data_IF_631407248381
#
_entry.id   IF_631407248381
#
_cell.length_a   1.000
_cell.length_b   1.000
_cell.length_c   1.000
_cell.angle_alpha   90.00
_cell.angle_beta   90.00
_cell.angle_gamma   90.00
#
_symmetry.space_group_name_H-M   'P 1'
#
loop_
_entity.id
_entity.type
_entity.pdbx_description
1 polymer ?
#
# COMPACT_ATOMS: atom_id res chain seq x y z
N UNK A 1 -21.92 -6.07 16.65
CA UNK A 1 -21.96 -5.81 15.38
C UNK A 1 -21.00 -4.50 15.05
N UNK A 2 -21.99 -3.40 15.93
CA UNK A 2 -21.34 -2.13 15.54
C UNK A 2 -19.48 -1.65 15.71
N UNK A 3 -19.03 -2.32 16.36
CA UNK A 3 -17.46 -2.13 16.77
C UNK A 3 -16.74 -2.91 14.99
N UNK A 4 -17.25 -4.07 14.35
CA UNK A 4 -16.39 -4.28 13.56
C UNK A 4 -16.86 -3.66 12.33
N UNK A 5 -18.00 -2.70 12.26
CA UNK A 5 -18.17 -1.92 10.86
C UNK A 5 -17.08 -0.52 11.06
N UNK A 6 -16.91 0.06 12.23
CA UNK A 6 -15.94 1.18 12.56
C UNK A 6 -15.07 0.52 12.53
N UNK A 7 -14.43 -0.76 12.92
CA UNK A 7 -13.14 -1.04 12.46
C UNK A 7 -12.31 -1.10 11.21
N UNK A 8 -13.55 -1.85 10.24
CA UNK A 8 -13.37 -1.66 9.17
C UNK A 8 -13.52 -0.11 7.79
N UNK A 9 -14.51 0.65 8.54
CA UNK A 9 -14.78 1.82 8.07
C UNK A 9 -13.12 2.74 8.45
N UNK A 10 -12.74 2.73 9.15
CA UNK A 10 -11.03 2.92 9.76
C UNK A 10 -10.64 2.50 9.14
N UNK A 11 -9.94 1.10 8.81
CA UNK A 11 -9.21 0.36 7.83
C UNK A 11 -8.99 0.94 6.05
N UNK A 12 -10.28 0.88 6.04
CA UNK A 12 -10.70 1.92 4.19
C UNK A 12 -10.40 3.19 4.25
N UNK A 13 -10.84 3.99 5.35
CA UNK A 13 -10.33 5.13 5.55
C UNK A 13 -8.40 5.21 5.40
N UNK A 14 -7.78 4.73 6.28
CA UNK A 14 -6.62 4.38 6.68
C UNK A 14 -5.70 4.34 4.84
N UNK A 15 -6.09 3.24 4.24
CA UNK A 15 -5.89 2.79 2.53
C UNK A 15 -6.02 3.70 1.98
N UNK A 16 -7.38 4.66 1.48
CA UNK A 16 -7.75 5.65 1.23
C UNK A 16 -6.55 6.79 1.33
N UNK A 17 -6.34 7.69 2.40
CA UNK A 17 -4.95 8.10 2.84
C UNK A 17 -4.06 7.88 2.72
N UNK A 18 -3.13 6.62 2.41
CA UNK A 18 -1.73 6.08 1.94
C UNK A 18 -2.07 6.48 -0.07
N UNK A 19 -3.22 6.11 -0.18
CA UNK A 19 -3.47 6.24 -1.79
C UNK A 19 -3.08 8.18 -2.31
N UNK A 20 -3.76 8.73 -1.44
CA UNK A 20 -3.61 10.16 -1.62
C UNK A 20 -2.36 10.57 -1.70
N UNK A 21 -1.56 10.12 -0.95
CA UNK A 21 -0.81 10.40 -0.28
C UNK A 21 0.35 10.07 -1.48
N UNK A 22 0.66 9.04 -1.80
CA UNK A 22 1.21 7.95 -3.42
C UNK A 22 0.64 9.12 -4.55
N UNK A 23 -0.64 9.46 -4.84
CA UNK A 23 -0.89 10.19 -6.12
C UNK A 23 -0.36 11.75 -5.72
N UNK A 24 -0.40 12.31 -4.13
CA UNK A 24 -0.09 13.55 -3.96
C UNK A 24 1.52 13.08 -4.46
N UNK A 25 2.47 12.58 -4.15
CA UNK A 25 3.79 12.32 -4.08
C UNK A 25 4.01 12.83 -5.80
N UNK A 26 3.38 11.13 -6.49
CA UNK A 26 3.72 11.37 -8.19
C UNK A 26 3.08 12.87 -8.75
N UNK A 27 1.78 13.25 -8.29
CA UNK A 27 1.56 14.47 -8.84
C UNK A 27 2.12 15.98 -8.81
N UNK A 28 3.34 15.52 -8.35
CA UNK A 28 4.23 16.79 -8.01
C UNK A 28 5.10 16.82 -9.43
N UNK A 29 5.03 18.37 -10.20
CA UNK A 29 5.92 18.55 -10.88
C UNK A 29 7.62 18.04 -11.44
N UNK A 30 8.26 18.86 -10.23
CA UNK A 30 9.59 18.71 -10.33
C UNK A 30 10.07 17.25 -9.81
N UNK A 31 10.75 16.29 -10.02
CA UNK A 31 11.55 15.16 -9.92
C UNK A 31 12.01 15.50 -7.89
N UNK A 32 12.99 16.51 -8.21
CA UNK A 32 13.61 17.38 -6.82
C UNK A 32 12.67 17.31 -5.73
N UNK A 33 11.33 17.73 -6.10
CA UNK A 33 10.47 18.10 -4.43
C UNK A 33 9.67 17.05 -4.21
N UNK A 34 9.93 15.65 -5.16
CA UNK A 34 9.29 14.19 -5.05
C UNK A 34 10.20 13.91 -3.52
N UNK A 35 9.44 12.91 -2.52
CA UNK A 35 10.17 12.26 -1.72
C UNK A 35 11.04 11.26 -2.30
N UNK A 36 12.40 10.93 -2.30
CA UNK A 36 13.39 9.86 -2.75
C UNK A 36 12.36 8.92 -3.05
N UNK A 37 12.63 8.20 -4.15
CA UNK A 37 11.46 6.71 -4.03
C UNK A 37 11.61 5.75 -3.24
N UNK A 38 13.04 5.47 -2.70
CA UNK A 38 13.40 4.85 -1.47
C UNK A 38 12.65 5.31 -0.31
N UNK A 39 12.92 6.69 -0.38
CA UNK A 39 12.40 7.01 1.01
C UNK A 39 10.70 6.94 1.60
N UNK A 40 10.49 7.71 0.28
CA UNK A 40 8.71 7.06 0.23
C UNK A 40 8.43 6.01 0.34
N UNK A 41 9.01 5.15 -0.48
CA UNK A 41 8.97 3.86 -0.05
C UNK A 41 8.93 2.95 1.25
N UNK A 42 9.56 3.43 1.65
CA UNK A 42 10.00 2.99 2.97
C UNK A 42 9.05 3.55 4.23
N UNK A 43 8.54 5.08 4.02
CA UNK A 43 7.45 5.52 4.64
C UNK A 43 6.33 4.84 4.43
N UNK A 44 6.00 4.48 2.95
CA UNK A 44 4.43 3.67 2.96
C UNK A 44 4.62 2.21 3.85
N UNK A 45 5.49 2.01 3.43
CA UNK A 45 6.17 0.53 4.25
C UNK A 45 5.97 0.30 5.44
N UNK A 46 6.47 1.57 6.64
CA UNK A 46 6.20 1.63 7.53
C UNK A 46 4.35 2.08 8.39
N UNK A 47 4.27 3.06 7.15
CA UNK A 47 2.54 3.03 7.19
C UNK A 47 1.46 2.00 7.74
N UNK A 48 1.78 0.76 6.35
CA UNK A 48 1.35 -0.33 6.02
C UNK A 48 1.58 -1.20 7.52
N UNK A 49 2.57 -1.18 8.26
CA UNK A 49 3.22 -1.66 9.25
C UNK A 49 3.88 -3.20 8.94
N UNK A 50 4.11 -3.41 7.82
CA UNK A 50 5.27 -3.47 6.91
C UNK A 50 6.41 -3.34 6.44
N UNK A 51 7.59 -4.39 5.71
CA UNK A 51 8.59 -4.05 5.45
C UNK A 51 8.91 -3.40 3.80
N UNK A 52 9.88 -3.27 3.90
CA UNK A 52 10.27 -2.68 1.72
C UNK A 52 10.11 -3.86 1.24
N UNK A 53 10.30 -5.05 1.95
CA UNK A 53 10.06 -6.78 1.36
C UNK A 53 8.78 -6.57 1.08
N UNK A 54 7.98 -6.38 1.90
CA UNK A 54 6.55 -6.56 1.70
C UNK A 54 5.99 -5.88 0.55
N UNK A 55 6.03 -4.21 0.59
CA UNK A 55 5.97 -3.50 -0.46
C UNK A 55 6.22 -4.26 -1.94
N UNK A 56 7.65 -4.57 -1.88
CA UNK A 56 8.02 -5.14 -3.64
C UNK A 56 7.05 -6.45 -4.17
N UNK A 57 6.52 -7.20 -2.83
CA UNK A 57 5.75 -7.97 -3.03
C UNK A 57 4.25 -7.54 -3.29
N UNK A 58 3.64 -6.99 -2.53
CA UNK A 58 2.22 -5.99 -3.06
C UNK A 58 2.73 -5.56 -4.40
N UNK A 59 3.87 -4.21 -5.23
CA UNK A 59 4.35 -4.62 -6.46
C UNK A 59 4.07 -5.86 -7.56
N UNK A 60 4.67 -6.54 -7.09
CA UNK A 60 4.64 -7.51 -8.02
C UNK A 60 2.81 -8.45 -8.13
N UNK A 61 2.43 -8.21 -7.05
CA UNK A 61 0.92 -8.07 -7.31
C UNK A 61 0.06 -7.68 -8.28
N UNK A 62 0.16 -6.14 -7.75
CA UNK A 62 -0.44 -5.08 -8.49
C UNK A 62 0.19 -5.28 -10.23
N UNK A 63 0.99 -6.35 -10.46
CA UNK A 63 1.17 -6.62 -11.98
C UNK A 63 0.06 -6.63 -12.64
N UNK A 64 0.35 -6.51 -13.58
CA UNK A 64 -1.46 -7.53 -14.73
C UNK A 64 -0.44 -8.46 -15.43
N UNK A 65 0.47 -9.42 -14.83
CA UNK A 65 0.60 -10.92 -15.01
C UNK A 65 0.35 -11.20 -14.39
N UNK A 66 0.05 -11.36 -12.81
CA UNK A 66 -0.12 -12.15 -11.60
C UNK A 66 -1.46 -12.77 -11.98
N UNK A 67 -1.35 -14.34 -11.18
CA UNK A 67 -2.28 -14.95 -11.27
C UNK A 67 -3.20 -14.62 -10.07
N UNK A 68 -4.75 -15.07 -10.56
CA UNK A 68 -5.67 -15.22 -9.30
C UNK A 68 -5.16 -16.09 -8.20
N UNK A 69 -4.16 -17.01 -8.31
CA UNK A 69 -4.01 -18.04 -7.44
C UNK A 69 -2.55 -17.89 -6.49
N UNK A 70 -1.75 -17.33 -7.28
CA UNK A 70 -0.87 -15.92 -6.23
C UNK A 70 -1.13 -14.78 -5.79
N UNK A 71 -2.15 -14.59 -5.75
CA UNK A 71 -3.24 -13.38 -5.02
C UNK A 71 -3.89 -14.06 -3.85
N UNK A 72 -4.76 -15.20 -4.10
CA UNK A 72 -4.79 -15.92 -3.07
C UNK A 72 -4.19 -16.68 -1.62
N UNK A 73 -2.77 -17.09 -2.28
CA UNK A 73 -1.57 -17.84 -1.52
C UNK A 73 -1.21 -16.33 -0.87
N UNK A 74 -1.23 -15.02 -1.67
CA UNK A 74 -0.54 -14.42 -0.59
C UNK A 74 -1.86 -13.64 0.67
N UNK A 75 -3.08 -13.53 0.18
CA UNK A 75 -3.99 -13.28 0.95
C UNK A 75 -3.79 -14.32 2.32
N UNK A 76 -3.58 -15.76 2.14
CA UNK A 76 -3.91 -16.52 2.89
C UNK A 76 -2.49 -16.40 3.69
N UNK A 77 -1.33 -16.36 3.36
CA UNK A 77 -0.26 -15.53 4.04
C UNK A 77 -0.01 -14.43 5.03
N UNK A 78 -1.25 -13.47 4.89
CA UNK A 78 -1.77 -11.94 5.35
C UNK A 78 -2.35 -12.27 7.00
N UNK A 79 -3.14 -13.83 7.06
CA UNK A 79 -3.93 -13.84 8.25
C UNK A 79 -3.82 -15.03 8.99
#
# INVERSE_FOLDING_TARGET
>A
MVMLFELLRNCAGFYRKIQEDIEANLGKPNVEWREGSEVFATKVALKLGGSLSDLKQIRKMASPSVRDEDIKEFAENLF
#
